data_IF_990989810283
#
_entry.id   IF_990989810283
#
_cell.length_a   1.000
_cell.length_b   1.000
_cell.length_c   1.000
_cell.angle_alpha   90.00
_cell.angle_beta   90.00
_cell.angle_gamma   90.00
#
_symmetry.space_group_name_H-M   'P 1'
#
loop_
_entity.id
_entity.type
_entity.pdbx_description
1 polymer ?
#
# COMPACT_ATOMS: atom_id res chain seq x y z
N UNK A 1 16.15 30.58 -14.49
CA UNK A 1 14.47 31.20 -14.39
C UNK A 1 13.76 29.78 -14.82
N UNK A 2 13.80 28.78 -14.21
CA UNK A 2 12.21 28.14 -14.09
C UNK A 2 12.28 27.55 -13.26
N UNK A 3 11.24 27.85 -12.70
CA UNK A 3 10.57 27.68 -11.40
C UNK A 3 9.28 26.55 -11.51
N UNK A 4 9.07 25.72 -11.98
CA UNK A 4 8.36 24.89 -12.77
C UNK A 4 8.23 24.16 -10.92
N UNK A 5 7.30 25.04 -10.64
CA UNK A 5 6.36 24.24 -8.73
C UNK A 5 5.39 23.02 -9.56
N UNK A 6 6.50 21.89 -9.92
CA UNK A 6 5.89 20.62 -10.63
C UNK A 6 4.39 19.94 -10.09
N UNK A 7 3.14 20.25 -10.87
CA UNK A 7 2.39 19.10 -10.53
C UNK A 7 2.30 18.28 -10.58
N UNK A 8 2.03 16.99 -9.01
CA UNK A 8 2.34 16.26 -9.24
C UNK A 8 0.93 15.88 -10.49
N UNK A 9 1.39 14.17 -11.09
CA UNK A 9 0.95 13.73 -12.55
C UNK A 9 -0.11 12.90 -11.63
N UNK A 10 -1.16 12.97 -11.60
CA UNK A 10 -2.63 11.95 -10.84
C UNK A 10 -1.90 10.49 -11.45
N UNK A 11 -1.70 10.75 -13.28
CA UNK A 11 -2.04 9.55 -13.96
C UNK A 11 -0.69 8.61 -13.73
N UNK A 12 0.62 9.14 -13.36
CA UNK A 12 1.96 8.80 -12.83
C UNK A 12 1.66 7.91 -11.64
N UNK A 13 1.10 9.19 -10.44
CA UNK A 13 0.52 8.40 -8.95
C UNK A 13 0.22 7.14 -9.17
N UNK A 14 -1.20 6.83 -10.43
CA UNK A 14 -2.15 5.97 -10.81
C UNK A 14 -1.12 4.59 -10.66
N UNK A 15 -0.60 4.90 -11.93
CA UNK A 15 0.62 3.87 -12.32
C UNK A 15 1.79 3.35 -11.79
N UNK A 16 2.44 4.20 -10.97
CA UNK A 16 3.40 3.87 -9.47
C UNK A 16 2.51 2.63 -8.67
N UNK A 17 1.49 3.09 -8.39
CA UNK A 17 0.72 2.89 -7.13
C UNK A 17 0.11 1.04 -7.79
N UNK A 18 -0.47 1.22 -8.95
CA UNK A 18 -0.19 -0.14 -9.17
C UNK A 18 1.51 -1.04 -9.68
N UNK A 19 2.16 -0.57 -10.22
CA UNK A 19 3.27 -1.31 -10.09
C UNK A 19 4.07 -1.26 -8.73
N UNK A 20 4.18 -0.93 -7.88
CA UNK A 20 4.57 -0.85 -6.43
C UNK A 20 3.59 -2.04 -5.73
N UNK A 21 2.29 -1.90 -6.20
CA UNK A 21 1.30 -3.24 -5.58
C UNK A 21 1.88 -4.33 -6.78
N UNK A 22 2.03 -4.81 -7.86
CA UNK A 22 2.01 -5.38 -8.54
C UNK A 22 3.56 -6.00 -7.83
N UNK A 23 4.60 -5.22 -8.03
CA UNK A 23 5.93 -5.87 -7.40
C UNK A 23 6.06 -5.99 -5.59
N UNK A 24 5.23 -5.63 -5.13
CA UNK A 24 5.14 -6.37 -3.99
C UNK A 24 3.91 -7.09 -3.43
N UNK A 25 3.84 -8.24 -3.48
CA UNK A 25 2.42 -8.84 -3.76
C UNK A 25 2.05 -9.12 -2.23
N UNK A 26 2.41 -9.33 -0.88
CA UNK A 26 1.96 -8.77 0.24
C UNK A 26 0.87 -7.75 0.18
N UNK A 27 1.29 -6.60 -0.45
CA UNK A 27 0.00 -5.51 -1.04
C UNK A 27 -1.42 -5.92 -1.23
N UNK A 28 -1.11 -7.38 -1.75
CA UNK A 28 -2.11 -7.76 -2.49
C UNK A 28 -3.02 -9.29 -1.84
N UNK A 29 -2.21 -9.25 -0.07
CA UNK A 29 -2.91 -10.26 0.55
C UNK A 29 -4.17 -9.49 0.96
N UNK A 30 -4.93 -11.13 0.74
CA UNK A 30 -6.34 -11.44 1.01
C UNK A 30 -6.24 -12.52 2.32
N UNK A 31 -7.45 -11.98 3.59
CA UNK A 31 -8.01 -13.02 4.20
C UNK A 31 -9.65 -13.29 4.03
N UNK A 32 -9.04 -14.94 4.12
CA UNK A 32 -10.25 -15.87 4.22
C UNK A 32 -11.41 -16.59 5.31
N UNK A 33 -11.82 -16.54 6.12
CA UNK A 33 -12.29 -17.49 6.52
C UNK A 33 -12.78 -18.71 5.74
N UNK A 34 -11.83 -19.94 6.33
CA UNK A 34 -12.32 -21.19 5.51
C UNK A 34 -13.55 -21.93 6.93
N UNK A 35 -14.53 -22.03 6.66
CA UNK A 35 -15.63 -22.92 7.01
C UNK A 35 -15.31 -24.25 7.60
N UNK A 36 -15.29 -24.58 6.60
CA UNK A 36 -14.36 -26.13 6.44
C UNK A 36 -13.63 -26.59 6.95
N UNK A 37 -12.16 -25.66 7.46
CA UNK A 37 -11.43 -26.12 8.01
C UNK A 37 -11.12 -25.07 9.60
N UNK A 38 -12.07 -24.70 9.86
CA UNK A 38 -12.40 -23.47 10.55
C UNK A 38 -11.04 -22.76 10.81
N UNK A 39 -10.71 -22.64 10.02
CA UNK A 39 -9.26 -21.78 9.87
C UNK A 39 -9.31 -20.18 8.96
N UNK A 40 -8.35 -19.21 9.46
CA UNK A 40 -8.19 -18.04 8.95
C UNK A 40 -7.23 -18.11 7.95
N UNK A 41 -7.27 -18.40 6.44
CA UNK A 41 -6.41 -18.45 5.23
C UNK A 41 -6.01 -17.09 5.17
N UNK A 42 -5.01 -17.05 4.34
CA UNK A 42 -4.33 -16.09 3.75
C UNK A 42 -3.68 -16.17 2.38
N UNK A 43 -4.40 -15.39 1.51
CA UNK A 43 -3.74 -15.61 -0.09
C UNK A 43 -3.40 -14.40 -0.53
N UNK A 44 -2.23 -14.51 -1.79
CA UNK A 44 -2.50 -13.42 -2.88
C UNK A 44 -3.07 -13.47 -3.90
N UNK A 45 -4.06 -11.89 -4.01
CA UNK A 45 -5.13 -11.96 -5.11
C UNK A 45 -3.88 -11.65 -5.88
N UNK A 46 -4.25 -12.13 -7.59
CA UNK A 46 -3.59 -12.55 -8.88
C UNK A 46 -3.66 -10.77 -8.87
N UNK A 47 -2.99 -10.70 -10.12
CA UNK A 47 -2.94 -9.43 -11.02
C UNK A 47 -3.85 -9.77 -12.19
N UNK A 48 -5.32 -9.09 -12.80
CA UNK A 48 -5.67 -9.27 -13.66
C UNK A 48 -6.17 -8.34 -14.27
N UNK A 49 -6.75 -8.01 -15.58
CA UNK A 49 -7.21 -6.84 -16.04
C UNK A 49 -8.50 -6.37 -15.74
N UNK A 50 -8.47 -5.02 -15.24
CA UNK A 50 -10.16 -4.83 -14.60
C UNK A 50 -10.12 -4.52 -13.25
N UNK A 51 -9.44 -5.43 -12.51
CA UNK A 51 -9.73 -5.32 -10.75
C UNK A 51 -9.09 -3.95 -9.94
N UNK A 52 -9.85 -3.66 -9.22
CA UNK A 52 -9.18 -3.10 -8.35
C UNK A 52 -8.47 -3.26 -7.66
N UNK A 53 -7.21 -2.68 -7.04
CA UNK A 53 -6.20 -3.24 -6.32
C UNK A 53 -5.71 -1.88 -5.29
N UNK A 54 -6.50 -0.98 -5.01
CA UNK A 54 -6.02 0.11 -4.14
C UNK A 54 -7.64 0.82 -4.61
N UNK A 55 -7.77 2.08 -3.53
CA UNK A 55 -8.33 3.12 -3.39
C UNK A 55 -7.74 4.14 -3.40
N UNK A 56 -8.35 4.97 -4.08
CA UNK A 56 -8.07 6.26 -4.75
C UNK A 56 -8.77 7.59 -4.70
N UNK A 57 -8.53 8.55 -4.23
CA UNK A 57 -9.32 9.44 -4.03
C UNK A 57 -8.52 11.27 -4.20
N UNK A 58 -9.18 11.90 -5.19
CA UNK A 58 -8.66 13.61 -5.16
C UNK A 58 -9.64 14.67 -4.67
N UNK A 59 -9.13 15.02 -4.01
CA UNK A 59 -9.79 16.73 -3.45
C UNK A 59 -8.92 17.53 -3.08
N UNK A 60 -10.24 18.61 -3.39
CA UNK A 60 -9.31 19.98 -3.05
C UNK A 60 -9.29 20.34 -1.45
N UNK A 61 -8.14 20.58 -0.84
CA UNK A 61 -8.52 21.45 0.31
C UNK A 61 -8.13 23.12 0.39
N UNK A 62 -8.93 23.66 1.26
CA UNK A 62 -8.44 25.47 1.20
C UNK A 62 -8.07 25.46 2.56
N UNK A 63 -7.67 24.51 3.67
CA UNK A 63 -7.61 25.09 5.00
C UNK A 63 -6.88 24.33 5.53
N UNK A 64 -6.09 24.36 6.67
CA UNK A 64 -5.13 23.29 7.44
C UNK A 64 -6.47 22.11 8.64
N UNK A 65 -7.67 23.31 8.84
CA UNK A 65 -8.62 22.07 9.35
C UNK A 65 -9.39 21.19 8.99
N UNK A 66 -9.25 21.33 7.23
CA UNK A 66 -9.57 20.50 6.49
C UNK A 66 -9.01 19.51 6.80
N UNK A 67 -7.41 19.20 6.39
CA UNK A 67 -6.35 19.27 5.99
C UNK A 67 -6.68 17.62 7.46
N UNK A 68 -6.62 18.01 8.74
CA UNK A 68 -6.48 17.83 10.06
C UNK A 68 -7.61 16.94 10.07
N UNK A 69 -8.91 16.74 9.35
CA UNK A 69 -10.40 16.14 9.41
C UNK A 69 -9.94 14.84 8.73
N UNK A 70 -9.12 15.32 7.40
CA UNK A 70 -9.01 13.63 6.69
C UNK A 70 -7.22 13.65 7.08
N UNK A 71 -6.69 13.52 7.83
CA UNK A 71 -5.62 12.92 8.73
C UNK A 71 -6.51 12.16 9.11
N UNK A 72 -7.17 12.58 10.59
CA UNK A 72 -7.81 11.89 11.40
C UNK A 72 -8.99 10.84 10.86
N UNK A 73 -9.70 10.97 9.74
CA UNK A 73 -10.48 10.04 9.13
C UNK A 73 -9.10 9.10 8.45
N UNK A 74 -8.83 9.12 7.64
CA UNK A 74 -7.62 8.36 7.23
C UNK A 74 -7.18 7.40 8.21
N UNK A 75 -6.77 7.74 9.69
CA UNK A 75 -6.52 7.02 10.81
C UNK A 75 -7.12 6.34 11.61
N UNK A 76 -8.61 7.02 11.48
CA UNK A 76 -9.88 6.01 12.42
C UNK A 76 -10.35 5.33 11.31
N UNK A 77 -10.77 5.47 10.29
CA UNK A 77 -11.65 4.62 9.08
C UNK A 77 -11.39 3.39 8.77
N UNK A 78 -11.93 2.42 9.21
CA UNK A 78 -11.89 0.76 8.87
C UNK A 78 -12.63 0.45 7.48
N UNK A 79 -13.11 1.90 6.73
CA UNK A 79 -14.19 1.55 5.59
C UNK A 79 -12.83 1.80 4.74
N UNK A 80 -11.95 1.89 5.16
CA UNK A 80 -11.25 1.95 3.37
C UNK A 80 -10.10 0.81 2.89
N UNK A 81 -10.47 0.00 3.93
CA UNK A 81 -9.69 -1.71 3.28
C UNK A 81 -10.77 -2.63 3.32
N UNK A 82 -10.39 -3.30 2.14
CA UNK A 82 -11.31 -4.84 2.09
C UNK A 82 -10.33 -6.10 2.05
N UNK A 83 -10.06 -5.95 3.44
CA UNK A 83 -9.08 -7.41 3.78
C UNK A 83 -9.25 -8.61 2.75
N UNK A 84 -10.94 -8.88 2.69
CA UNK A 84 -11.51 -10.44 1.78
C UNK A 84 -11.19 -10.20 0.48
N UNK A 85 -11.31 -9.15 0.13
CA UNK A 85 -11.00 -8.66 -1.75
C UNK A 85 -9.51 -8.43 -2.00
N UNK A 86 -8.81 -8.23 -0.75
CA UNK A 86 -7.15 -7.63 -0.49
C UNK A 86 -6.88 -6.14 -0.82
N UNK A 87 -7.95 -5.17 -0.99
CA UNK A 87 -7.80 -4.15 -0.66
C UNK A 87 -7.37 -3.41 0.42
N UNK A 88 -6.16 -3.40 0.62
CA UNK A 88 -5.11 -3.03 2.02
C UNK A 88 -4.47 -1.67 1.92
N UNK A 89 -4.67 -0.98 0.28
CA UNK A 89 -3.47 0.47 -0.37
C UNK A 89 -4.85 0.96 -0.43
N UNK A 90 -4.22 2.50 0.30
CA UNK A 90 -4.90 4.09 -0.25
C UNK A 90 -4.07 4.82 -0.53
N UNK A 91 -4.61 5.40 -1.45
CA UNK A 91 -3.42 6.65 -1.98
C UNK A 91 -5.33 7.57 -2.31
N UNK A 92 -4.15 8.92 -1.11
CA UNK A 92 -5.38 9.69 -1.57
C UNK A 92 -4.59 10.93 -1.49
N UNK A 93 -4.93 12.18 -2.70
CA UNK A 93 -3.82 13.04 -3.23
C UNK A 93 -4.98 14.51 -2.92
N UNK A 94 -4.46 15.13 -2.17
CA UNK A 94 -4.75 16.68 -1.67
C UNK A 94 -4.44 18.12 -2.11
N UNK A 95 -5.05 18.58 -2.82
CA UNK A 95 -4.74 19.84 -3.72
C UNK A 95 -4.84 20.61 -2.95
N UNK A 96 -3.75 21.36 -2.11
CA UNK A 96 -3.99 22.67 -1.63
C UNK A 96 -3.38 23.99 -2.29
N UNK A 97 -4.48 24.97 -2.00
CA UNK A 97 -3.55 25.98 -2.44
C UNK A 97 -2.26 26.33 -3.62
N UNK A 98 -1.21 25.84 -2.68
CA UNK A 98 -0.31 25.97 -3.46
C UNK A 98 1.02 24.95 -2.94
N UNK A 99 0.88 23.96 -2.92
CA UNK A 99 1.05 22.60 -2.47
C UNK A 99 -0.02 21.28 -2.48
N UNK A 100 0.63 20.15 -3.29
CA UNK A 100 -0.11 18.75 -3.35
C UNK A 100 0.41 18.39 -2.51
N UNK A 101 -0.68 17.30 -1.64
CA UNK A 101 -0.04 16.27 -0.40
C UNK A 101 -0.86 14.96 -0.65
N UNK A 102 0.42 14.17 -0.54
CA UNK A 102 0.22 12.78 -0.78
C UNK A 102 -0.35 12.21 0.73
N UNK A 103 -1.38 11.01 0.65
CA UNK A 103 -1.16 10.28 1.74
C UNK A 103 -1.41 9.27 1.03
N UNK A 104 -0.81 8.54 1.95
CA UNK A 104 -0.53 6.72 1.70
C UNK A 104 -0.96 5.77 3.26
N UNK A 105 -2.61 5.67 2.88
CA UNK A 105 -2.52 4.58 3.86
C UNK A 105 -2.44 3.60 3.95
N UNK A 106 -2.42 2.58 4.37
CA UNK A 106 -1.89 0.92 4.55
C UNK A 106 -2.61 0.17 5.36
N UNK A 107 -2.89 -0.50 5.28
CA UNK A 107 -3.89 -1.95 6.53
C UNK A 107 -2.15 -2.51 7.08
N UNK A 108 -2.18 -2.61 8.36
CA UNK A 108 -1.00 -2.75 9.16
C UNK A 108 -0.26 -4.52 9.18
N UNK A 109 -1.60 -5.18 8.61
CA UNK A 109 -1.47 -6.71 7.87
C UNK A 109 -0.38 -6.79 7.14
N UNK A 110 0.10 -5.73 6.76
CA UNK A 110 1.09 -6.17 4.80
C UNK A 110 2.05 -4.98 4.95
N UNK A 111 2.11 -3.78 6.02
CA UNK A 111 3.03 -2.40 5.95
C UNK A 111 3.62 -2.50 7.20
N UNK A 112 4.78 -2.03 7.63
CA UNK A 112 5.38 -1.88 8.87
C UNK A 112 6.18 -0.84 8.53
N UNK A 113 6.52 -0.55 10.14
CA UNK A 113 7.79 0.89 9.66
C UNK A 113 8.76 0.26 9.12
N UNK A 114 9.30 -0.74 8.84
CA UNK A 114 10.24 -1.42 8.11
C UNK A 114 10.04 -0.94 6.60
N UNK A 115 8.97 -1.27 6.75
CA UNK A 115 8.12 -0.99 4.89
C UNK A 115 8.39 0.31 4.31
N UNK A 116 8.82 1.00 5.08
CA UNK A 116 8.35 2.16 4.34
C UNK A 116 9.50 3.03 3.71
N UNK A 117 10.60 2.44 4.19
CA UNK A 117 11.91 2.69 3.13
C UNK A 117 11.67 2.11 1.43
N UNK A 118 11.79 0.69 2.04
CA UNK A 118 11.22 -0.03 0.64
C UNK A 118 10.27 0.81 -0.68
N UNK A 119 9.29 0.97 0.37
CA UNK A 119 7.89 1.49 -0.74
C UNK A 119 8.74 2.57 -0.90
N UNK A 120 9.19 3.56 -0.41
CA UNK A 120 9.43 4.95 -1.15
C UNK A 120 10.08 5.05 -1.68
N UNK A 121 11.90 4.36 -1.64
CA UNK A 121 12.68 3.78 -2.62
C UNK A 121 12.03 3.37 -4.00
N UNK A 122 10.85 2.70 -3.79
CA UNK A 122 10.46 2.08 -4.96
C UNK A 122 9.76 3.06 -5.63
N UNK A 123 8.89 3.81 -5.18
CA UNK A 123 7.86 4.44 -5.31
C UNK A 123 8.66 5.67 -6.34
N UNK A 124 9.10 6.28 -5.59
CA UNK A 124 10.43 7.36 -5.98
C UNK A 124 11.04 7.03 -7.18
N UNK A 125 11.84 5.86 -7.26
CA UNK A 125 12.41 5.32 -8.26
C UNK A 125 11.66 5.04 -10.15
N UNK A 126 10.33 4.90 -9.38
CA UNK A 126 9.51 4.64 -10.56
C UNK A 126 8.73 6.09 -11.14
N UNK A 127 7.94 6.68 -10.17
CA UNK A 127 7.48 7.64 -10.48
C UNK A 127 8.61 8.73 -11.23
N UNK A 128 9.57 8.88 -10.68
CA UNK A 128 10.64 10.08 -11.47
C UNK A 128 10.93 9.67 -12.55
N UNK A 129 11.65 8.11 -12.87
CA UNK A 129 12.34 7.52 -13.72
C UNK A 129 11.53 6.48 -14.61
N UNK A 130 10.40 6.17 -14.38
CA UNK A 130 9.64 5.13 -14.99
C UNK A 130 10.69 3.75 -14.96
N UNK A 131 11.45 3.71 -14.16
CA UNK A 131 12.55 2.78 -13.94
C UNK A 131 12.70 1.75 -13.01
N UNK A 132 11.22 1.74 -12.35
CA UNK A 132 11.15 0.50 -11.08
C UNK A 132 10.86 -1.08 -12.40
N UNK A 133 12.18 -1.33 -12.19
CA UNK A 133 11.51 -2.85 -12.83
C UNK A 133 11.53 -4.16 -12.14
N UNK A 134 10.13 -4.43 -12.40
CA UNK A 134 9.22 -5.86 -11.60
C UNK A 134 10.61 -6.89 -12.31
N UNK A 135 11.82 -7.19 -11.16
CA UNK A 135 12.43 -8.46 -10.87
C UNK A 135 11.32 -9.14 -10.53
N UNK A 136 11.46 -10.85 -10.86
CA UNK A 136 11.11 -11.87 -9.93
C UNK A 136 11.79 -11.53 -8.50
N UNK A 137 10.93 -10.86 -7.71
CA UNK A 137 11.58 -11.31 -6.17
C UNK A 137 12.25 -12.54 -5.71
N UNK A 138 13.16 -12.82 -5.81
CA UNK A 138 13.80 -14.22 -5.00
C UNK A 138 13.13 -15.20 -3.57
N UNK A 139 12.42 -14.28 -3.13
CA UNK A 139 11.68 -14.00 -1.95
C UNK A 139 11.04 -12.96 -1.52
N UNK A 140 9.48 -13.59 -1.38
CA UNK A 140 8.53 -12.77 -0.74
C UNK A 140 8.08 -13.01 0.12
N UNK A 141 7.11 -12.18 1.20
CA UNK A 141 6.56 -12.26 2.75
C UNK A 141 6.03 -13.85 2.83
N UNK A 142 5.52 -14.28 1.30
CA UNK A 142 4.38 -15.33 1.72
C UNK A 142 5.58 -16.61 1.85
N UNK A 143 6.78 -16.75 1.65
CA UNK A 143 7.88 -17.66 1.94
C UNK A 143 8.65 -17.59 2.96
N UNK A 144 8.95 -16.20 3.79
CA UNK A 144 8.79 -16.38 5.49
C UNK A 144 7.98 -16.23 5.92
N UNK A 145 6.59 -16.40 5.87
CA UNK A 145 5.15 -17.10 6.11
C UNK A 145 5.42 -18.68 6.68
N UNK A 146 5.89 -19.16 5.46
CA UNK A 146 5.90 -20.56 5.43
C UNK A 146 7.19 -20.88 6.31
N UNK A 147 8.13 -20.42 6.97
CA UNK A 147 9.46 -20.80 7.10
C UNK A 147 9.10 -20.34 8.69
N UNK A 148 8.79 -18.94 9.01
CA UNK A 148 8.31 -18.48 10.29
C UNK A 148 7.70 -19.43 10.75
N UNK A 149 6.43 -20.34 10.22
CA UNK A 149 5.75 -21.38 10.65
C UNK A 149 6.37 -22.51 10.91
N UNK A 150 7.20 -22.74 10.43
CA UNK A 150 8.34 -24.08 10.80
C UNK A 150 9.41 -24.00 11.58
N UNK A 151 9.67 -22.49 11.89
CA UNK A 151 10.56 -22.34 13.19
C UNK A 151 10.07 -22.93 14.39
N UNK A 152 10.94 -23.33 15.36
CA UNK A 152 10.44 -23.12 16.35
C UNK A 152 10.25 -21.92 17.23
N UNK A 153 9.50 -21.36 17.37
CA UNK A 153 9.21 -20.17 18.01
C UNK A 153 9.32 -19.99 19.27
N UNK A 154 9.66 -21.14 20.16
CA UNK A 154 9.79 -20.97 21.79
C UNK A 154 10.92 -20.41 22.02
N UNK A 155 11.60 -19.71 21.74
CA UNK A 155 12.68 -18.70 22.30
C UNK A 155 12.35 -17.31 21.61
N UNK A 156 11.88 -17.14 20.93
CA UNK A 156 10.68 -15.73 20.80
C UNK A 156 9.78 -15.58 21.85
N UNK A 157 9.67 -15.99 22.72
CA UNK A 157 8.76 -15.91 23.96
C UNK A 157 9.27 -15.44 25.04
N UNK A 158 10.85 -15.51 25.46
CA UNK A 158 11.11 -14.83 26.44
C UNK A 158 12.14 -13.89 26.01
N UNK A 159 11.54 -12.54 25.40
CA UNK A 159 11.87 -11.40 25.28
C UNK A 159 10.90 -10.73 24.72
#
# INVERSE_FOLDING_TARGET
MWEEHGYVSIERLCTTSLLIIEKHSVLRAKLAYDIDSECLKQSIKPMLRNEQYYSFELSRIFTSEELDKILYNEDTSSLFFNLEQGIIFRCDEKILVRNDIIIFNFHHIAFDESSVNPFVNDFRLDYMNNALYIKTQSFEYIDYSIYERDMNMNEARQY
#
